data_IF_905153193551
#
_entry.id   IF_905153193551
#
_cell.length_a   1.000
_cell.length_b   1.000
_cell.length_c   1.000
_cell.angle_alpha   90.00
_cell.angle_beta   90.00
_cell.angle_gamma   90.00
#
_symmetry.space_group_name_H-M   'P 1'
#
loop_
_entity.id
_entity.type
_entity.pdbx_description
1 polymer ?
#
# COMPACT_ATOMS: atom_id res chain seq x y z
N UNK A 1 -30.23 35.78 -26.42
CA UNK A 1 -31.33 35.10 -25.55
C UNK A 1 -31.22 33.56 -25.30
N UNK A 2 -31.76 32.98 -26.64
CA UNK A 2 -31.95 31.06 -26.38
C UNK A 2 -30.23 30.62 -26.26
N UNK A 3 -28.91 31.40 -26.95
CA UNK A 3 -27.85 30.61 -26.59
C UNK A 3 -27.34 30.60 -24.79
N UNK A 4 -27.56 31.55 -24.45
CA UNK A 4 -27.53 31.57 -23.01
C UNK A 4 -28.48 30.99 -22.08
N UNK A 5 -29.68 30.83 -21.95
CA UNK A 5 -30.41 30.02 -21.33
C UNK A 5 -29.58 28.48 -21.37
N UNK A 6 -29.33 27.90 -22.53
CA UNK A 6 -28.87 26.50 -22.74
C UNK A 6 -27.80 26.47 -21.75
N UNK A 7 -26.64 27.63 -21.50
CA UNK A 7 -25.47 27.39 -21.07
C UNK A 7 -26.09 27.44 -19.41
N UNK A 8 -26.97 28.05 -19.09
CA UNK A 8 -27.14 27.84 -17.54
C UNK A 8 -28.01 26.54 -17.09
N UNK A 9 -28.87 26.09 -18.40
CA UNK A 9 -29.04 24.90 -17.92
C UNK A 9 -28.26 23.86 -18.08
N UNK A 10 -27.18 23.79 -18.68
CA UNK A 10 -26.00 22.91 -18.73
C UNK A 10 -25.35 23.46 -17.34
N UNK A 11 -25.30 24.71 -16.52
CA UNK A 11 -24.72 24.70 -15.61
C UNK A 11 -25.14 23.99 -14.88
N UNK A 12 -26.57 24.02 -14.67
CA UNK A 12 -27.59 23.72 -13.32
C UNK A 12 -27.78 22.28 -13.53
N UNK A 13 -27.45 21.51 -14.54
CA UNK A 13 -27.72 19.88 -14.90
C UNK A 13 -26.00 19.41 -14.05
N UNK A 14 -25.25 20.48 -14.19
CA UNK A 14 -23.86 19.60 -13.96
C UNK A 14 -23.89 19.75 -12.31
N UNK A 15 -24.23 20.88 -12.12
CA UNK A 15 -24.48 21.56 -10.25
C UNK A 15 -25.32 20.05 -9.79
N UNK A 16 -26.51 20.34 -10.08
CA UNK A 16 -27.49 19.18 -9.52
C UNK A 16 -26.48 17.34 -9.62
N UNK A 17 -26.19 17.32 -10.71
CA UNK A 17 -25.30 15.91 -10.64
C UNK A 17 -24.00 15.68 -10.28
N UNK A 18 -23.38 16.89 -9.74
CA UNK A 18 -22.78 16.82 -8.47
C UNK A 18 -23.08 17.09 -7.67
N UNK A 19 -23.66 17.58 -6.66
CA UNK A 19 -24.74 17.21 -5.86
C UNK A 19 -25.55 16.13 -4.94
N UNK A 20 -26.24 15.58 -6.01
CA UNK A 20 -26.37 14.27 -6.50
C UNK A 20 -25.68 12.98 -6.19
N UNK A 21 -24.19 13.33 -7.02
CA UNK A 21 -22.80 12.40 -6.58
C UNK A 21 -22.32 12.39 -5.35
N UNK A 22 -22.37 13.79 -4.56
CA UNK A 22 -22.14 13.88 -3.31
C UNK A 22 -22.87 13.49 -1.98
N UNK A 23 -24.38 13.48 -2.89
CA UNK A 23 -25.42 12.74 -2.11
C UNK A 23 -25.69 11.40 -1.42
N UNK A 24 -25.12 10.95 -2.80
CA UNK A 24 -25.62 9.14 -2.90
C UNK A 24 -23.96 8.81 -1.94
N UNK A 25 -22.91 9.60 -2.34
CA UNK A 25 -21.49 9.03 -1.61
C UNK A 25 -21.94 9.04 -0.23
N UNK A 26 -22.04 10.16 0.03
CA UNK A 26 -22.53 10.58 1.56
C UNK A 26 -23.37 10.03 2.27
N UNK A 27 -24.39 8.82 1.58
CA UNK A 27 -24.99 7.69 2.31
C UNK A 27 -23.79 6.44 2.56
N UNK A 28 -23.52 5.86 1.28
CA UNK A 28 -22.01 5.03 1.28
C UNK A 28 -21.33 4.85 2.70
N UNK A 29 -21.01 6.36 3.19
CA UNK A 29 -20.18 6.42 4.11
C UNK A 29 -20.72 6.77 5.52
N UNK A 30 -22.45 6.47 5.55
CA UNK A 30 -22.94 6.50 6.91
C UNK A 30 -22.89 5.29 7.41
N UNK A 31 -22.72 4.04 7.32
CA UNK A 31 -22.16 3.16 7.74
C UNK A 31 -20.95 2.41 8.02
N UNK A 32 -20.24 3.02 7.54
CA UNK A 32 -18.67 2.81 7.61
C UNK A 32 -18.51 3.09 9.23
N UNK A 33 -18.02 2.01 10.19
CA UNK A 33 -17.84 2.48 11.57
C UNK A 33 -16.05 2.99 11.57
N UNK A 34 -15.99 4.01 11.99
CA UNK A 34 -14.37 4.94 11.97
C UNK A 34 -13.77 4.47 13.17
N UNK A 35 -12.58 4.17 13.16
CA UNK A 35 -11.44 4.32 14.54
C UNK A 35 -11.80 5.67 15.18
N UNK A 36 -11.66 6.05 16.80
CA UNK A 36 -11.95 7.40 17.16
C UNK A 36 -11.03 8.50 16.65
N UNK A 37 -9.92 8.44 16.16
CA UNK A 37 -8.53 9.12 15.67
C UNK A 37 -8.24 9.20 14.53
N UNK A 38 -9.47 8.06 13.46
CA UNK A 38 -8.98 7.97 11.94
C UNK A 38 -9.71 9.64 11.41
N UNK A 39 -9.16 9.70 10.53
CA UNK A 39 -8.74 10.99 9.23
C UNK A 39 -9.66 10.78 7.84
N UNK A 40 -11.05 10.32 7.87
CA UNK A 40 -12.04 9.72 6.97
C UNK A 40 -11.33 10.33 5.29
N UNK A 41 -11.08 11.31 5.75
CA UNK A 41 -10.11 12.36 4.22
C UNK A 41 -9.24 11.29 3.68
N UNK A 42 -8.29 10.62 4.81
CA UNK A 42 -6.87 9.99 3.97
C UNK A 42 -7.47 8.81 3.47
N UNK A 43 -8.73 7.80 3.71
CA UNK A 43 -9.19 6.63 2.87
C UNK A 43 -9.70 7.45 1.37
N UNK A 44 -9.75 8.75 0.73
CA UNK A 44 -9.87 9.11 -0.28
C UNK A 44 -8.94 8.77 -1.39
N UNK A 45 -9.20 7.95 -1.97
CA UNK A 45 -8.09 7.28 -2.84
C UNK A 45 -7.44 8.05 -4.49
N UNK A 46 -8.35 8.99 -4.47
CA UNK A 46 -8.71 9.88 -5.56
C UNK A 46 -7.71 11.01 -6.05
N UNK A 47 -7.02 11.72 -4.70
CA UNK A 47 -6.15 12.62 -5.18
C UNK A 47 -4.75 11.73 -5.54
N UNK A 48 -4.86 10.55 -4.46
CA UNK A 48 -3.73 9.40 -4.39
C UNK A 48 -3.11 8.57 -6.03
N UNK A 49 -4.45 8.55 -6.60
CA UNK A 49 -4.16 7.44 -7.83
C UNK A 49 -3.97 8.27 -8.74
N UNK A 50 -4.37 9.73 -8.52
CA UNK A 50 -4.44 10.58 -9.80
C UNK A 50 -2.73 11.06 -9.97
N UNK A 51 -1.80 11.35 -8.25
CA UNK A 51 -0.82 11.69 -8.96
C UNK A 51 0.13 10.37 -8.93
N UNK A 52 0.08 8.94 -8.61
CA UNK A 52 0.63 7.59 -8.96
C UNK A 52 0.44 7.82 -10.31
N UNK A 53 -0.55 7.88 -10.89
CA UNK A 53 -0.97 7.05 -12.37
C UNK A 53 -0.02 8.57 -13.37
N UNK A 54 0.55 9.69 -12.82
CA UNK A 54 1.83 10.48 -13.64
C UNK A 54 2.91 9.98 -13.58
N UNK A 55 3.66 9.15 -12.33
CA UNK A 55 4.41 9.00 -11.80
C UNK A 55 5.16 7.73 -11.74
N UNK A 56 3.86 6.70 -12.24
CA UNK A 56 4.03 5.65 -12.11
C UNK A 56 4.97 4.80 -13.63
N UNK A 57 5.94 4.34 -14.37
CA UNK A 57 6.60 3.67 -15.31
C UNK A 57 5.32 2.29 -16.19
N UNK A 58 4.78 1.72 -15.17
CA UNK A 58 3.65 0.83 -15.39
C UNK A 58 2.94 0.64 -14.42
N UNK A 59 1.40 0.67 -14.71
CA UNK A 59 0.25 0.43 -14.37
C UNK A 59 0.01 -0.97 -14.73
N UNK A 60 -0.52 -1.85 -13.73
CA UNK A 60 -1.00 -3.11 -13.13
C UNK A 60 -2.30 -3.43 -12.65
N UNK A 61 -3.10 -4.34 -13.10
CA UNK A 61 -4.60 -5.04 -12.49
C UNK A 61 -5.57 -4.17 -13.22
N UNK A 62 -6.35 -3.81 -12.54
CA UNK A 62 -7.92 -3.29 -12.96
C UNK A 62 -8.04 -1.41 -12.88
N UNK A 63 -9.10 -1.10 -13.33
CA UNK A 63 -9.29 0.31 -13.29
C UNK A 63 -9.42 0.64 -11.67
N UNK A 64 -10.58 -0.26 -11.41
CA UNK A 64 -10.78 -0.30 -9.87
C UNK A 64 -9.96 -0.62 -8.94
N UNK A 65 -9.04 -1.41 -9.25
CA UNK A 65 -7.94 -1.42 -8.20
C UNK A 65 -6.28 -1.64 -9.07
N UNK A 66 -6.09 -0.51 -8.87
CA UNK A 66 -4.46 0.24 -9.84
C UNK A 66 -3.66 -0.57 -9.21
N UNK A 67 -2.23 -0.96 -9.54
CA UNK A 67 -1.49 -1.24 -8.96
C UNK A 67 -0.02 -0.37 -9.67
N UNK A 68 0.72 0.71 -8.89
CA UNK A 68 1.28 1.53 -9.78
C UNK A 68 2.89 0.98 -9.39
N UNK A 69 3.81 0.87 -10.49
CA UNK A 69 4.91 0.29 -10.14
C UNK A 69 5.69 1.85 -10.87
N UNK A 70 6.82 1.72 -9.88
CA UNK A 70 7.78 3.00 -10.15
C UNK A 70 8.86 2.44 -10.39
N UNK A 71 9.69 2.18 -11.55
CA UNK A 71 10.97 1.86 -11.81
C UNK A 71 12.17 2.39 -11.32
N UNK A 72 13.04 2.37 -11.05
CA UNK A 72 14.08 2.97 -10.46
C UNK A 72 13.88 4.10 -9.74
N UNK A 73 13.70 3.91 -8.44
CA UNK A 73 12.49 4.32 -7.25
C UNK A 73 13.67 4.80 -6.65
N UNK A 74 14.45 3.73 -6.15
CA UNK A 74 15.94 3.50 -5.47
C UNK A 74 16.75 2.86 -6.33
N UNK A 75 18.28 4.02 -6.19
CA UNK A 75 19.75 3.78 -6.75
C UNK A 75 19.93 2.54 -6.30
N UNK A 76 20.86 1.78 -7.30
CA UNK A 76 21.47 0.51 -6.95
C UNK A 76 22.24 0.74 -5.03
N UNK A 77 22.31 1.97 -4.95
CA UNK A 77 23.53 2.49 -3.83
C UNK A 77 22.72 2.21 -2.85
N UNK A 78 21.26 3.12 -2.99
CA UNK A 78 20.53 3.45 -1.54
C UNK A 78 20.05 2.03 -1.42
N UNK A 79 19.55 0.68 -2.54
CA UNK A 79 19.12 -0.70 -1.40
C UNK A 79 19.99 -1.27 -1.24
N UNK A 80 21.30 -1.01 -1.34
CA UNK A 80 23.04 -1.94 -0.85
C UNK A 80 22.87 -1.27 0.79
N UNK A 81 22.90 -0.02 0.69
CA UNK A 81 23.07 0.51 1.75
C UNK A 81 21.54 0.01 3.28
N UNK A 82 20.31 0.29 2.51
CA UNK A 82 19.37 -0.64 3.44
C UNK A 82 19.91 -1.97 3.40
N UNK A 83 20.05 -2.69 2.62
CA UNK A 83 20.51 -4.09 2.98
C UNK A 83 21.32 -4.19 4.29
N UNK A 84 22.21 -3.06 4.01
CA UNK A 84 23.39 -3.56 5.08
C UNK A 84 23.35 -2.70 6.50
N UNK A 85 22.59 -1.99 6.67
CA UNK A 85 22.04 -0.97 7.75
C UNK A 85 21.29 -2.07 8.86
N UNK A 86 20.45 -2.93 8.26
CA UNK A 86 19.71 -4.23 8.92
C UNK A 86 20.31 -5.76 9.29
N UNK A 87 21.50 -5.71 8.42
CA UNK A 87 22.56 -7.35 8.85
C UNK A 87 22.75 -7.46 10.01
N UNK A 88 22.10 -8.07 10.58
CA UNK A 88 21.90 -8.27 11.98
C UNK A 88 21.39 -7.99 13.07
N UNK A 89 20.45 -7.75 12.61
CA UNK A 89 19.01 -7.12 13.71
C UNK A 89 17.93 -7.65 12.52
N UNK A 90 18.12 -9.01 12.20
CA UNK A 90 16.42 -9.10 11.40
C UNK A 90 16.16 -10.39 12.59
N UNK A 91 14.73 -10.45 12.84
CA UNK A 91 14.19 -11.77 13.30
C UNK A 91 12.71 -12.01 12.62
N UNK A 92 12.40 -13.14 13.57
CA UNK A 92 11.71 -13.62 12.50
C UNK A 92 10.28 -12.68 12.60
N UNK A 93 9.81 -12.60 11.54
CA UNK A 93 8.76 -11.67 11.16
C UNK A 93 7.48 -11.69 12.07
N UNK A 94 6.67 -10.84 12.61
CA UNK A 94 5.48 -11.10 13.62
C UNK A 94 4.77 -11.15 12.51
N UNK A 95 3.67 -11.79 13.53
CA UNK A 95 1.47 -11.52 12.13
C UNK A 95 0.90 -10.61 13.18
N UNK A 96 0.39 -9.84 13.03
CA UNK A 96 -0.38 -8.74 13.49
C UNK A 96 -1.78 -9.49 13.98
N UNK A 97 -1.81 -10.73 13.45
CA UNK A 97 -3.01 -11.73 13.90
C UNK A 97 -2.54 -13.13 13.99
N UNK A 98 -2.19 -13.63 15.54
CA UNK A 98 -1.22 -15.15 15.47
C UNK A 98 -2.85 -16.10 14.25
N UNK A 99 -2.19 -16.73 13.65
CA UNK A 99 -3.59 -17.60 12.97
C UNK A 99 -2.96 -19.40 13.75
N UNK A 100 -4.17 -19.76 14.57
CA UNK A 100 -4.13 -21.03 15.86
C UNK A 100 -3.43 -21.63 14.56
N UNK A 101 -2.42 -22.69 14.78
CA UNK A 101 -2.01 -23.68 13.93
C UNK A 101 -0.81 -23.24 12.60
N UNK A 102 -0.71 -21.88 12.09
CA UNK A 102 -0.15 -21.46 11.07
C UNK A 102 1.47 -21.15 11.41
N UNK A 103 2.10 -21.46 11.83
CA UNK A 103 3.61 -20.98 11.74
C UNK A 103 4.17 -21.03 10.86
N UNK A 104 4.08 -21.15 9.51
CA UNK A 104 3.93 -21.02 8.20
C UNK A 104 3.86 -20.17 7.56
N UNK A 105 3.01 -19.36 8.31
CA UNK A 105 1.97 -18.42 7.30
C UNK A 105 2.89 -17.11 6.92
N UNK A 106 4.04 -16.60 8.02
CA UNK A 106 4.81 -15.93 7.30
C UNK A 106 6.49 -16.35 7.90
N UNK A 107 6.79 -16.42 6.79
CA UNK A 107 8.42 -17.46 7.12
C UNK A 107 9.59 -16.21 6.92
N UNK A 108 9.32 -15.30 6.48
CA UNK A 108 10.05 -14.00 6.41
C UNK A 108 10.88 -14.03 8.17
N UNK A 109 12.36 -12.80 7.65
CA UNK A 109 12.87 -12.09 8.87
C UNK A 109 12.32 -10.77 8.13
N UNK A 110 11.97 -9.88 9.44
CA UNK A 110 11.83 -8.52 9.86
C UNK A 110 12.67 -7.90 10.50
N UNK A 111 13.38 -6.48 9.80
CA UNK A 111 14.32 -5.70 10.47
C UNK A 111 13.92 -4.58 10.82
N UNK A 112 14.20 -3.69 11.46
CA UNK A 112 13.70 -1.89 11.53
C UNK A 112 14.97 -1.22 11.67
N UNK A 113 14.61 -0.12 10.79
CA UNK A 113 15.38 0.42 10.89
C UNK A 113 16.31 1.55 12.09
N UNK A 114 17.44 1.98 12.16
CA UNK A 114 17.36 3.08 13.57
C UNK A 114 17.71 4.24 13.73
N UNK A 115 16.90 4.40 12.45
CA UNK A 115 16.92 6.63 12.08
C UNK A 115 18.43 6.81 11.43
N UNK A 116 18.83 5.81 10.79
CA UNK A 116 19.98 6.45 10.18
C UNK A 116 19.18 7.43 9.51
N UNK A 117 19.94 8.79 8.73
CA UNK A 117 19.64 9.36 7.94
C UNK A 117 18.89 9.14 6.54
N UNK A 118 19.70 7.94 6.01
CA UNK A 118 19.08 7.26 4.69
C UNK A 118 17.87 7.18 4.50
N UNK A 119 17.35 6.34 5.75
CA UNK A 119 15.95 5.95 6.16
C UNK A 119 14.71 7.16 5.60
N UNK A 120 15.13 8.22 6.48
CA UNK A 120 14.28 9.16 6.91
C UNK A 120 13.94 10.04 5.57
N UNK A 121 15.35 9.78 4.34
CA UNK A 121 14.96 10.47 2.83
C UNK A 121 14.20 9.65 2.52
N UNK A 122 14.36 8.35 2.66
CA UNK A 122 13.54 7.23 1.77
C UNK A 122 11.92 7.82 2.00
N UNK A 123 11.88 7.08 3.40
CA UNK A 123 10.35 7.61 4.22
C UNK A 123 9.87 8.99 3.34
N UNK A 124 10.61 10.22 3.04
CA UNK A 124 10.33 11.27 3.16
C UNK A 124 10.00 11.33 1.62
N UNK A 125 10.77 10.80 0.71
CA UNK A 125 10.03 10.15 -0.72
C UNK A 125 9.20 9.70 -0.92
N UNK A 126 9.08 8.50 -0.20
CA UNK A 126 7.42 7.83 -0.44
C UNK A 126 6.52 8.17 0.11
N UNK A 127 6.49 9.34 1.15
CA UNK A 127 5.71 10.37 1.34
C UNK A 127 5.37 11.60 0.62
N UNK A 128 6.27 12.00 0.07
CA UNK A 128 6.00 12.85 -1.47
C UNK A 128 5.32 11.86 -2.44
N UNK A 129 5.88 10.84 -3.23
CA UNK A 129 5.46 10.26 -4.29
C UNK A 129 4.08 9.80 -3.68
N UNK A 130 3.25 9.44 -2.85
CA UNK A 130 1.87 8.90 -2.64
C UNK A 130 0.98 9.96 -2.29
N UNK A 131 1.77 11.04 -1.74
CA UNK A 131 1.25 12.56 -1.33
C UNK A 131 0.21 12.35 0.06
N UNK A 132 0.87 11.90 0.71
CA UNK A 132 0.44 11.15 2.57
C UNK A 132 1.18 11.92 3.16
N UNK A 133 0.86 12.74 4.18
CA UNK A 133 1.63 13.45 5.39
C UNK A 133 2.34 12.10 6.15
N UNK A 134 3.66 12.71 6.52
CA UNK A 134 4.81 11.32 7.39
C UNK A 134 4.29 10.98 8.41
N UNK A 135 3.24 11.56 9.76
CA UNK A 135 2.84 11.47 10.68
C UNK A 135 1.89 10.22 10.64
N UNK A 136 1.42 9.84 9.33
CA UNK A 136 0.42 8.80 8.54
C UNK A 136 0.85 7.62 8.48
N UNK A 137 2.65 7.23 8.26
CA UNK A 137 3.56 6.11 8.03
C UNK A 137 4.19 5.25 9.42
N UNK A 138 3.44 3.95 9.27
CA UNK A 138 4.24 3.49 9.86
C UNK A 138 5.85 3.24 10.15
N UNK A 139 6.42 2.61 10.92
CA UNK A 139 8.49 2.61 11.06
C UNK A 139 8.01 1.84 9.65
N UNK A 140 8.86 1.71 8.97
CA UNK A 140 9.15 1.01 7.79
C UNK A 140 9.75 0.19 7.64
N UNK A 141 9.14 -1.51 7.87
CA UNK A 141 9.70 -2.79 7.48
C UNK A 141 10.95 -2.79 6.39
N UNK A 142 12.03 -3.41 6.84
CA UNK A 142 13.12 -4.25 6.01
C UNK A 142 12.64 -5.66 6.37
N UNK A 143 12.47 -6.59 4.70
CA UNK A 143 12.13 -7.97 4.75
C UNK A 143 12.82 -8.60 4.40
N UNK A 144 13.07 -10.11 4.60
CA UNK A 144 14.53 -10.88 4.00
C UNK A 144 13.77 -12.45 4.04
N UNK A 145 13.64 -12.79 2.57
CA UNK A 145 13.45 -14.52 2.37
C UNK A 145 14.42 -15.00 1.69
N UNK A 146 14.98 -15.70 2.70
CA UNK A 146 15.33 -16.89 2.23
C UNK A 146 15.04 -18.07 1.35
N UNK A 147 16.00 -18.88 1.19
CA UNK A 147 15.59 -20.18 0.08
C UNK A 147 14.11 -21.02 0.83
N UNK A 148 12.91 -21.20 0.14
CA UNK A 148 11.30 -21.22 0.78
C UNK A 148 10.71 -20.52 1.28
N UNK A 149 11.28 -19.65 1.97
CA UNK A 149 10.50 -18.50 2.02
C UNK A 149 9.59 -17.93 2.09
N UNK A 150 8.55 -17.70 2.51
CA UNK A 150 7.34 -16.52 1.53
C UNK A 150 6.60 -16.06 2.77
N UNK A 151 5.34 -15.75 2.46
CA UNK A 151 4.45 -15.22 3.17
C UNK A 151 3.15 -15.26 2.06
N UNK A 152 2.25 -16.07 2.77
CA UNK A 152 1.31 -16.57 1.97
C UNK A 152 -0.27 -15.41 2.41
N UNK A 153 -0.97 -15.81 1.27
CA UNK A 153 -1.99 -14.29 0.74
C UNK A 153 -2.62 -13.73 2.18
N UNK A 154 -2.46 -12.69 2.03
CA UNK A 154 -2.80 -12.05 2.89
C UNK A 154 -3.55 -10.61 3.03
N UNK A 155 -4.29 -9.90 3.41
CA UNK A 155 -4.73 -8.09 3.50
C UNK A 155 -3.98 -7.14 4.03
N UNK A 156 -3.51 -5.95 3.83
CA UNK A 156 -3.16 -5.65 4.27
C UNK A 156 -3.33 -4.15 5.22
N UNK A 157 -4.87 -4.25 4.97
CA UNK A 157 -6.24 -3.79 5.84
C UNK A 157 -6.27 -4.39 6.56
N UNK A 158 -6.94 -4.24 8.18
CA UNK A 158 -7.17 -4.16 9.02
C UNK A 158 -8.78 -4.94 8.98
N UNK A 159 -9.01 -6.08 9.96
CA UNK A 159 -10.67 -6.14 9.75
C UNK A 159 -10.97 -5.47 11.31
N UNK A 160 -12.03 -4.78 11.18
CA UNK A 160 -12.58 -4.00 11.99
C UNK A 160 -12.86 -4.62 13.34
N UNK A 161 -13.43 -6.07 12.93
CA UNK A 161 -13.99 -7.27 13.90
C UNK A 161 -12.66 -7.79 14.52
N UNK A 162 -12.06 -8.35 13.96
CA UNK A 162 -10.35 -9.37 14.66
C UNK A 162 -9.69 -8.30 15.14
N UNK A 163 -9.15 -7.73 14.15
CA UNK A 163 -8.10 -6.40 14.72
C UNK A 163 -7.82 -5.24 15.34
N UNK A 164 -7.67 -5.27 16.61
CA UNK A 164 -7.46 -4.02 17.63
C UNK A 164 -6.63 -3.10 17.26
N UNK A 165 -5.95 -3.48 16.39
CA UNK A 165 -5.35 -2.69 15.57
C UNK A 165 -5.87 -1.31 14.56
N UNK A 166 -6.63 -1.46 13.89
CA UNK A 166 -7.74 -1.01 13.50
C UNK A 166 -7.99 -0.10 14.80
N UNK A 167 -8.67 -0.14 15.72
CA UNK A 167 -9.32 0.51 16.73
C UNK A 167 -8.44 1.61 17.80
N UNK A 168 -7.03 0.99 17.49
CA UNK A 168 -6.06 1.40 18.22
C UNK A 168 -5.23 2.45 17.73
N UNK A 169 -5.26 2.07 16.04
CA UNK A 169 -4.00 3.10 15.18
C UNK A 169 -4.81 3.45 13.96
N UNK A 170 -6.21 3.32 13.59
CA UNK A 170 -6.58 3.90 12.62
C UNK A 170 -6.11 2.74 11.31
N UNK A 171 -6.66 2.86 10.22
CA UNK A 171 -6.77 2.00 9.20
C UNK A 171 -5.70 1.76 8.36
N UNK A 172 -5.35 1.18 7.70
CA UNK A 172 -3.84 0.42 6.76
C UNK A 172 -4.67 1.14 5.28
N UNK A 173 -4.57 2.40 5.08
CA UNK A 173 -5.14 2.67 3.22
C UNK A 173 -4.12 2.89 2.40
N UNK A 174 -2.71 2.63 2.13
CA UNK A 174 -1.69 2.46 1.05
C UNK A 174 -0.68 2.09 1.59
N UNK A 175 -0.21 0.76 1.00
CA UNK A 175 1.21 0.40 0.76
C UNK A 175 2.26 0.92 -0.47
N UNK A 176 3.46 1.22 -0.05
CA UNK A 176 4.79 1.01 -0.76
C UNK A 176 5.47 -0.21 -0.38
N UNK A 177 5.83 -0.74 -1.04
CA UNK A 177 7.04 -2.31 -0.87
C UNK A 177 7.68 -1.93 -2.11
N UNK A 178 9.03 -1.86 -1.72
CA UNK A 178 10.34 -1.65 -2.63
C UNK A 178 11.35 -3.08 -2.79
N UNK A 179 11.32 -3.46 -4.06
CA UNK A 179 12.43 -4.51 -4.19
C UNK A 179 13.85 -4.01 -4.02
N UNK A 180 14.25 -4.82 -3.29
CA UNK A 180 15.90 -3.74 -3.26
C UNK A 180 16.76 -4.98 -3.29
N UNK A 181 16.52 -6.01 -4.38
CA UNK A 181 17.42 -6.59 -5.09
C UNK A 181 16.59 -7.18 -6.41
N UNK A 182 17.35 -7.61 -7.18
CA UNK A 182 16.82 -8.86 -7.95
C UNK A 182 16.66 -10.56 -7.24
N UNK A 183 15.97 -11.00 -8.06
CA UNK A 183 15.57 -12.72 -7.30
C UNK A 183 15.89 -13.86 -8.51
N UNK A 184 16.78 -14.78 -8.46
CA UNK A 184 16.81 -15.73 -9.39
C UNK A 184 15.46 -16.25 -10.25
N UNK A 185 15.02 -17.01 -8.81
CA UNK A 185 13.92 -17.78 -9.16
C UNK A 185 12.47 -17.29 -7.96
N UNK A 186 11.41 -17.54 -8.40
CA UNK A 186 10.40 -17.43 -7.97
C UNK A 186 10.19 -16.03 -6.92
N UNK A 187 10.08 -15.74 -5.69
CA UNK A 187 9.38 -14.66 -4.76
C UNK A 187 9.21 -13.63 -4.84
N UNK A 188 8.09 -14.08 -6.17
CA UNK A 188 7.29 -12.68 -7.09
C UNK A 188 6.16 -12.14 -5.46
N UNK A 189 5.73 -11.17 -6.36
CA UNK A 189 4.46 -10.54 -5.49
C UNK A 189 3.25 -10.94 -6.07
N UNK A 190 2.56 -11.88 -5.90
CA UNK A 190 1.61 -12.33 -6.54
C UNK A 190 -0.08 -11.38 -6.14
N UNK A 191 -1.01 -11.19 -6.72
CA UNK A 191 -2.39 -10.36 -6.59
C UNK A 191 -3.32 -11.56 -7.25
N UNK A 192 -3.55 -12.76 -6.79
CA UNK A 192 -4.54 -13.48 -7.25
C UNK A 192 -5.58 -12.83 -7.71
N UNK A 193 -6.70 -12.46 -7.16
CA UNK A 193 -8.02 -11.53 -7.94
C UNK A 193 -7.80 -10.95 -8.94
N UNK A 194 -7.00 -10.21 -9.33
CA UNK A 194 -6.50 -9.52 -10.52
C UNK A 194 -5.75 -10.22 -11.62
N UNK A 195 -5.27 -11.56 -10.97
CA UNK A 195 -4.25 -11.93 -12.00
C UNK A 195 -3.04 -11.70 -12.17
N UNK A 196 -2.56 -10.46 -11.29
CA UNK A 196 -1.45 -10.04 -11.45
C UNK A 196 0.32 -10.92 -10.70
N UNK A 197 1.22 -10.93 -11.13
CA UNK A 197 2.63 -11.32 -11.13
C UNK A 197 3.30 -10.51 -11.05
N UNK A 198 4.39 -10.49 -9.99
CA UNK A 198 5.14 -9.11 -10.10
C UNK A 198 6.44 -9.39 -9.69
N UNK A 199 7.44 -9.89 -10.94
CA UNK A 199 9.02 -10.26 -10.85
C UNK A 199 9.53 -9.15 -9.80
N UNK A 200 10.17 -9.74 -9.09
CA UNK A 200 11.08 -8.91 -8.18
C UNK A 200 12.12 -7.83 -9.27
N UNK A 201 11.89 -6.70 -9.41
CA UNK A 201 13.34 -5.98 -9.66
C UNK A 201 13.70 -4.83 -8.74
N UNK A 202 15.22 -4.94 -9.03
CA UNK A 202 15.59 -3.64 -7.71
C UNK A 202 15.45 -2.46 -8.15
N UNK A 203 15.52 -1.69 -7.35
CA UNK A 203 14.94 -0.87 -6.98
C UNK A 203 13.25 0.17 -7.61
N UNK A 204 12.69 -1.25 -7.71
CA UNK A 204 11.33 -0.28 -7.99
C UNK A 204 10.42 -0.63 -6.68
N UNK A 205 9.80 0.21 -7.40
CA UNK A 205 8.39 0.86 -5.94
C UNK A 205 7.32 0.24 -6.70
N UNK A 206 6.34 -0.09 -6.19
CA UNK A 206 5.46 -1.16 -6.40
C UNK A 206 4.23 -0.58 -5.19
N UNK A 207 3.09 0.08 -5.69
CA UNK A 207 2.12 0.87 -4.38
C UNK A 207 0.39 0.69 -4.97
N UNK A 208 0.01 0.19 -3.46
CA UNK A 208 -1.65 -0.13 -4.22
C UNK A 208 -2.36 0.65 -2.84
N UNK A 209 -3.41 0.37 -2.97
CA UNK A 209 -4.44 1.07 -1.98
C UNK A 209 -5.21 -0.11 -1.42
N UNK A 210 -4.92 -0.06 -0.32
CA UNK A 210 -5.89 -1.54 0.60
C UNK A 210 -7.14 -1.15 0.74
N UNK A 211 -7.85 0.07 0.19
CA UNK A 211 -9.32 0.34 0.33
C UNK A 211 -9.72 0.80 -1.10
N UNK A 212 -11.39 0.35 -1.27
CA UNK A 212 -12.22 0.87 -2.58
C UNK A 212 -11.99 2.11 -2.10
N UNK A 213 -12.83 3.07 -3.68
CA UNK A 213 -12.90 4.85 -3.57
C UNK A 213 -14.10 4.63 -2.49
N UNK A 214 -14.81 3.75 -2.48
CA UNK A 214 -15.83 4.08 -0.72
C UNK A 214 -15.37 4.06 0.22
N UNK A 215 -14.12 3.56 0.46
CA UNK A 215 -13.10 3.43 2.17
C UNK A 215 -13.54 1.98 2.29
N UNK A 216 -14.45 0.92 1.65
CA UNK A 216 -14.71 -0.28 2.51
C UNK A 216 -12.89 -0.81 1.76
N UNK A 217 -12.54 -2.30 2.62
CA UNK A 217 -10.96 -3.05 2.27
C UNK A 217 -11.46 -3.04 0.85
N UNK A 218 -10.58 -3.16 0.21
CA UNK A 218 -10.29 -3.82 -1.28
C UNK A 218 -9.91 -5.23 -1.21
N UNK A 219 -10.50 -5.97 -1.20
CA UNK A 219 -10.42 -7.79 -1.01
C UNK A 219 -9.40 -8.26 -2.63
N UNK A 220 -9.52 -7.35 -3.43
CA UNK A 220 -8.76 -7.62 -4.70
C UNK A 220 -7.07 -7.59 -4.60
N UNK A 221 -6.59 -6.79 -3.32
CA UNK A 221 -5.49 -6.29 -3.01
C UNK A 221 -4.65 -6.75 -2.05
N UNK A 222 -5.75 -8.70 -2.10
CA UNK A 222 -4.89 -10.12 -1.27
C UNK A 222 -3.86 -9.80 -2.08
N UNK A 223 -3.00 -10.41 -1.41
CA UNK A 223 -1.29 -10.63 -1.79
C UNK A 223 -0.99 -11.62 -1.30
N UNK A 224 0.38 -12.10 -1.68
CA UNK A 224 1.02 -12.85 -1.51
C UNK A 224 2.52 -12.85 -2.34
N UNK A 225 3.76 -12.80 -1.35
CA UNK A 225 4.93 -13.34 -1.85
C UNK A 225 5.43 -14.58 -2.28
N UNK A 226 5.27 -15.29 -2.91
CA UNK A 226 5.49 -16.80 -3.46
C UNK A 226 7.27 -16.98 -2.26
N UNK A 227 7.38 -18.34 -2.50
CA UNK A 227 8.26 -18.78 -2.34
C UNK A 227 9.83 -18.24 -3.42
N UNK A 228 10.62 -18.02 -2.29
CA UNK A 228 11.81 -17.84 -3.27
C UNK A 228 12.54 -19.58 -3.81
N UNK A 229 12.57 -19.43 -5.00
CA UNK A 229 13.10 -20.59 -5.64
C UNK A 229 14.87 -21.11 -5.53
N UNK A 230 15.66 -19.63 -6.26
CA UNK A 230 16.84 -19.42 -5.75
C UNK A 230 16.68 -17.92 -5.53
N UNK A 231 18.18 -17.58 -5.05
CA UNK A 231 18.63 -17.09 -4.30
C UNK A 231 17.93 -16.43 -2.96
N UNK A 232 18.03 -15.21 -2.87
CA UNK A 232 17.37 -14.55 -1.79
C UNK A 232 16.29 -13.14 -2.41
N UNK A 233 15.31 -12.81 -1.38
CA UNK A 233 14.62 -11.77 -1.97
C UNK A 233 14.25 -10.66 -0.38
N UNK A 234 14.89 -9.22 -0.58
CA UNK A 234 15.20 -8.23 0.29
C UNK A 234 13.92 -6.89 -0.48
N UNK A 235 13.36 -6.92 0.10
CA UNK A 235 11.93 -5.78 0.57
C UNK A 235 12.05 -4.66 1.32
N UNK A 236 11.49 -3.45 1.07
CA UNK A 236 10.96 -2.94 2.68
C UNK A 236 9.74 -2.46 2.52
N UNK A 237 8.70 -2.41 3.23
CA UNK A 237 7.31 -2.47 3.18
C UNK A 237 7.23 -1.05 4.51
N UNK A 238 6.11 0.13 3.71
CA UNK A 238 5.63 0.81 4.68
C UNK A 238 4.26 0.90 4.44
N UNK A 239 3.93 0.91 5.45
CA UNK A 239 2.27 1.24 5.30
C UNK A 239 1.67 3.27 5.86
N UNK A 240 0.93 3.48 5.11
CA UNK A 240 -0.03 4.86 5.74
C UNK A 240 -1.33 4.51 6.59
N UNK A 241 -1.44 5.13 7.17
CA UNK A 241 -2.71 5.00 8.05
C UNK A 241 -3.87 6.30 7.67
N UNK A 242 -4.85 6.06 7.93
CA UNK A 242 -5.76 6.77 8.16
C UNK A 242 -6.21 7.67 9.71
N UNK A 243 -4.96 7.35 10.22
CA UNK A 243 -4.86 8.59 11.46
C UNK A 243 -3.34 8.51 11.65
N UNK A 244 -3.02 9.19 12.84
CA UNK A 244 -1.99 10.00 13.26
C UNK A 244 -1.49 8.92 14.00
N UNK A 245 -0.07 8.26 13.85
CA UNK A 245 0.46 7.33 14.46
C UNK A 245 1.63 7.77 15.43
#
# INVERSE_FOLDING_TARGET
MKRTIGIILLLLFVIIGAAFYLYTNKESFSNITFPPNSLPELRNREPVDRKLAKRATVVKGTAETPIYLIDDFLTDAECTALIKSAAGKMEASPLTRPMEGDKYYRTSETGYFDGTGIQDDIDARICELVGLPTWSVEKTQLQHYTLGKEFKEHNDAFDKDHDKEFWEKGQRTWTCMIYLNNVDQGGTTNFPAIKESLTPKKGRAVVWSSLKPDGSVDQNTSHQGTPVEKGEKWITTTWFRDSKI
#
